data_IF_773272963109
#
_entry.id   IF_773272963109
#
_cell.length_a   1.000
_cell.length_b   1.000
_cell.length_c   1.000
_cell.angle_alpha   90.00
_cell.angle_beta   90.00
_cell.angle_gamma   90.00
#
_symmetry.space_group_name_H-M   'P 1'
#
loop_
_entity.id
_entity.type
_entity.pdbx_description
1 polymer ?
#
# COMPACT_ATOMS: atom_id res chain seq x y z
N UNK A 1 -37.81 -35.54 -7.83
CA UNK A 1 -38.27 -34.00 -8.58
C UNK A 1 -38.64 -32.80 -7.57
N UNK A 2 -37.49 -32.20 -6.99
CA UNK A 2 -38.12 -31.27 -6.03
C UNK A 2 -38.27 -30.27 -6.63
N UNK A 3 -39.49 -30.37 -6.92
CA UNK A 3 -40.46 -28.19 -7.16
C UNK A 3 -39.72 -27.65 -5.89
N UNK A 4 -38.60 -26.61 -6.58
CA UNK A 4 -38.45 -25.36 -6.09
C UNK A 4 -39.43 -24.72 -6.25
N UNK A 5 -40.05 -23.91 -5.15
CA UNK A 5 -41.07 -23.04 -4.78
C UNK A 5 -40.09 -21.96 -4.61
N UNK A 6 -40.73 -21.59 -5.85
CA UNK A 6 -40.26 -19.80 -6.04
C UNK A 6 -41.20 -18.84 -4.64
N UNK A 7 -40.28 -18.75 -4.08
CA UNK A 7 -40.78 -17.63 -2.94
C UNK A 7 -40.88 -16.60 -3.53
N UNK A 8 -41.97 -15.63 -3.68
CA UNK A 8 -42.31 -14.35 -4.14
C UNK A 8 -42.39 -13.79 -2.79
N UNK A 9 -41.29 -12.65 -2.97
CA UNK A 9 -41.33 -11.89 -1.87
C UNK A 9 -42.61 -10.79 -1.87
N UNK A 10 -43.62 -10.52 -0.86
CA UNK A 10 -44.56 -9.49 -0.41
C UNK A 10 -44.03 -8.06 -0.63
N UNK A 11 -44.81 -7.16 -0.70
CA UNK A 11 -44.58 -5.92 -1.47
C UNK A 11 -44.03 -5.23 -0.38
N UNK A 12 -43.91 -5.60 0.76
CA UNK A 12 -43.35 -5.24 2.19
C UNK A 12 -42.14 -5.25 2.06
N UNK A 13 -41.53 -6.48 1.88
CA UNK A 13 -40.27 -6.94 1.49
C UNK A 13 -39.39 -6.57 0.30
N UNK A 14 -40.22 -6.17 -0.24
CA UNK A 14 -39.75 -5.75 -1.72
C UNK A 14 -39.62 -4.44 -1.23
N UNK A 15 -40.03 -3.59 -0.79
CA UNK A 15 -40.03 -2.21 -0.14
C UNK A 15 -39.10 -2.03 0.80
N UNK A 16 -38.77 -2.94 1.45
CA UNK A 16 -37.39 -2.90 2.72
C UNK A 16 -35.93 -3.12 1.62
N UNK A 17 -36.11 -3.92 0.61
CA UNK A 17 -34.59 -4.25 0.15
C UNK A 17 -34.96 -3.06 -0.69
N UNK A 18 -35.52 -2.32 -1.10
CA UNK A 18 -35.39 -1.21 -2.08
C UNK A 18 -34.65 0.13 -1.54
N UNK A 19 -35.35 -0.04 0.20
CA UNK A 19 -34.37 1.17 1.06
C UNK A 19 -33.37 0.88 1.64
N UNK A 20 -33.05 -0.58 1.25
CA UNK A 20 -31.78 -0.69 2.25
C UNK A 20 -30.61 -0.48 0.52
N UNK A 21 -31.23 -0.97 -0.29
CA UNK A 21 -30.41 -0.71 -1.80
C UNK A 21 -30.73 1.20 -1.92
N UNK A 22 -31.25 2.21 -1.70
CA UNK A 22 -31.34 3.60 -1.27
C UNK A 22 -30.44 3.59 -0.39
N UNK A 23 -29.90 2.94 1.07
CA UNK A 23 -29.03 3.96 1.92
C UNK A 23 -27.55 3.28 1.29
N UNK A 24 -27.52 2.72 0.59
CA UNK A 24 -26.10 2.45 -0.21
C UNK A 24 -25.87 1.26 0.34
N UNK A 25 -26.37 0.54 1.08
CA UNK A 25 -26.08 -0.97 1.31
C UNK A 25 -26.55 -2.35 0.48
N UNK A 26 -25.89 -2.33 -0.20
CA UNK A 26 -26.68 -3.62 -1.55
C UNK A 26 -26.59 -4.71 -1.15
N UNK A 27 -25.28 -5.22 -0.03
CA UNK A 27 -25.04 -6.63 0.17
C UNK A 27 -25.95 -6.96 0.99
N UNK A 28 -26.30 -6.33 2.04
CA UNK A 28 -27.26 -6.27 3.16
C UNK A 28 -28.75 -6.21 2.49
N UNK A 29 -29.23 -6.02 1.57
CA UNK A 29 -30.08 -6.38 1.13
C UNK A 29 -30.29 -7.06 -0.08
N UNK A 30 -29.49 -7.88 -0.83
CA UNK A 30 -28.95 -9.24 -1.16
C UNK A 30 -28.84 -10.02 -0.13
N UNK A 31 -28.30 -10.32 0.82
CA UNK A 31 -28.34 -11.56 2.02
C UNK A 31 -29.42 -11.42 3.01
N UNK A 32 -30.55 -10.39 3.01
CA UNK A 32 -31.70 -9.72 3.23
C UNK A 32 -33.14 -10.97 2.19
N UNK A 33 -32.49 -10.35 1.21
CA UNK A 33 -33.10 -11.24 -0.13
C UNK A 33 -33.13 -12.97 -0.22
N UNK A 34 -32.00 -13.17 -0.37
CA UNK A 34 -31.71 -14.13 0.03
C UNK A 34 -32.41 -15.35 1.72
N UNK A 35 -32.06 -14.62 2.60
CA UNK A 35 -33.02 -15.01 3.71
C UNK A 35 -34.07 -14.74 3.83
N UNK A 36 -34.94 -14.15 3.33
CA UNK A 36 -36.28 -14.33 2.89
C UNK A 36 -37.10 -15.12 1.83
N UNK A 37 -35.95 -15.85 1.01
CA UNK A 37 -36.54 -17.15 0.14
C UNK A 37 -35.97 -18.32 0.67
N UNK A 38 -35.37 -18.47 1.67
CA UNK A 38 -34.79 -19.72 2.26
C UNK A 38 -35.59 -20.09 3.42
N UNK A 39 -36.62 -21.19 3.14
CA UNK A 39 -37.50 -21.92 3.99
C UNK A 39 -36.79 -22.27 5.36
N UNK A 40 -35.56 -22.40 5.40
CA UNK A 40 -35.10 -22.57 6.82
C UNK A 40 -34.27 -21.66 7.57
N UNK A 41 -34.69 -20.69 7.03
CA UNK A 41 -34.17 -18.76 7.33
C UNK A 41 -34.40 -18.84 8.70
N UNK A 42 -35.79 -19.21 9.63
CA UNK A 42 -36.06 -19.52 10.62
C UNK A 42 -35.64 -20.59 12.03
N UNK A 43 -34.38 -21.19 10.84
CA UNK A 43 -33.38 -22.09 12.01
C UNK A 43 -32.43 -20.98 12.69
N UNK A 44 -31.94 -19.91 12.04
CA UNK A 44 -30.89 -19.22 12.33
C UNK A 44 -31.57 -17.58 13.19
N UNK A 45 -30.44 -17.66 14.60
CA UNK A 45 -31.50 -16.55 15.34
C UNK A 45 -31.36 -15.07 14.64
N UNK A 46 -31.89 -13.94 15.02
CA UNK A 46 -32.02 -12.82 14.39
C UNK A 46 -30.81 -12.26 14.61
N UNK A 47 -29.91 -12.41 15.62
CA UNK A 47 -28.74 -12.15 15.86
C UNK A 47 -27.67 -12.53 14.23
N UNK A 48 -27.27 -14.13 14.04
CA UNK A 48 -27.16 -14.11 13.34
C UNK A 48 -26.93 -13.98 11.94
N UNK A 49 -28.62 -13.87 10.86
CA UNK A 49 -29.46 -13.08 10.25
C UNK A 49 -28.72 -11.64 9.97
N UNK A 50 -28.76 -11.14 11.10
CA UNK A 50 -28.18 -9.79 11.13
C UNK A 50 -26.68 -10.10 10.92
N UNK A 51 -26.27 -10.42 11.44
CA UNK A 51 -24.24 -10.58 11.85
C UNK A 51 -23.69 -11.05 10.19
N UNK A 52 -24.68 -11.45 9.50
CA UNK A 52 -24.33 -12.12 7.71
C UNK A 52 -24.72 -10.94 7.25
N UNK A 53 -25.81 -10.10 7.22
CA UNK A 53 -25.76 -8.86 6.48
C UNK A 53 -25.07 -7.87 6.79
N UNK A 54 -24.46 -7.57 7.94
CA UNK A 54 -23.52 -6.93 8.36
C UNK A 54 -21.72 -7.28 7.64
N UNK A 55 -21.64 -8.41 8.37
CA UNK A 55 -20.44 -8.94 7.43
C UNK A 55 -19.99 -8.79 6.19
N UNK A 56 -21.55 -9.11 5.45
CA UNK A 56 -21.22 -8.84 3.86
C UNK A 56 -21.06 -7.83 3.31
N UNK A 57 -21.70 -6.30 3.86
CA UNK A 57 -21.48 -5.23 3.46
C UNK A 57 -20.24 -5.24 3.98
N UNK A 58 -19.84 -5.14 4.62
CA UNK A 58 -18.48 -4.88 5.44
C UNK A 58 -17.49 -4.96 4.18
N UNK A 59 -17.58 -6.45 4.00
CA UNK A 59 -16.65 -7.26 2.95
C UNK A 59 -17.14 -6.81 2.33
N UNK A 60 -17.68 -6.32 1.56
CA UNK A 60 -17.98 -5.54 -0.22
C UNK A 60 -17.16 -3.86 0.00
N UNK A 61 -17.30 -3.91 1.07
CA UNK A 61 -16.99 -2.03 1.30
C UNK A 61 -15.22 -2.31 1.45
N UNK A 62 -14.82 -3.06 2.03
CA UNK A 62 -13.21 -3.41 2.53
C UNK A 62 -12.71 -3.72 0.79
N UNK A 63 -13.31 -4.75 0.23
CA UNK A 63 -13.20 -5.47 -0.74
C UNK A 63 -12.66 -3.89 -2.52
N UNK A 64 -14.00 -3.53 -2.62
CA UNK A 64 -13.90 -2.58 -2.78
C UNK A 64 -12.83 -1.36 -2.65
N UNK A 65 -12.66 -1.11 -1.65
CA UNK A 65 -11.56 0.12 -1.03
C UNK A 65 -9.99 -0.43 -1.45
N UNK A 66 -9.94 -2.32 -1.04
CA UNK A 66 -8.74 -2.97 -1.42
C UNK A 66 -8.03 -2.55 -2.91
N UNK A 67 -9.13 -2.94 -3.55
CA UNK A 67 -9.01 -3.15 -5.28
C UNK A 67 -8.94 -1.63 -5.85
N UNK A 68 -9.87 -0.41 -5.23
CA UNK A 68 -9.20 0.82 -5.46
C UNK A 68 -7.81 1.48 -5.14
N UNK A 69 -7.71 0.81 -4.22
CA UNK A 69 -5.83 1.23 -3.75
C UNK A 69 -4.98 0.86 -3.99
N UNK A 70 -4.99 -0.52 -4.72
CA UNK A 70 -4.63 -1.41 -5.87
C UNK A 70 -4.19 -1.33 -6.80
N UNK A 71 -5.46 -0.32 -7.72
CA UNK A 71 -4.89 0.60 -8.99
C UNK A 71 -4.23 1.64 -8.54
N UNK A 72 -4.66 2.44 -7.57
CA UNK A 72 -4.17 3.75 -7.11
C UNK A 72 -2.34 3.50 -7.30
N UNK A 73 -2.09 2.27 -6.80
CA UNK A 73 -0.61 1.99 -5.99
C UNK A 73 0.42 2.16 -6.95
N UNK A 74 0.09 1.24 -8.28
CA UNK A 74 1.07 1.37 -9.58
C UNK A 74 2.25 0.38 -9.01
N UNK A 75 2.25 -0.47 -8.08
CA UNK A 75 3.20 -2.01 -7.73
C UNK A 75 3.14 -2.44 -8.87
N UNK A 76 5.15 -2.79 -9.07
CA UNK A 76 5.35 -3.55 -9.93
C UNK A 76 5.12 -5.45 -10.20
N UNK A 77 4.73 -5.86 -8.59
CA UNK A 77 4.15 -6.98 -8.28
C UNK A 77 3.06 -7.00 -7.56
N UNK A 78 1.71 -6.66 -8.08
CA UNK A 78 0.33 -6.29 -7.21
C UNK A 78 -0.11 -7.99 -6.97
N UNK A 79 0.67 -9.10 -7.19
CA UNK A 79 0.12 -10.13 -6.62
C UNK A 79 1.08 -10.97 -5.53
N UNK A 80 2.47 -9.49 -5.23
CA UNK A 80 3.66 -9.94 -4.31
C UNK A 80 2.80 -10.26 -2.72
N UNK A 81 3.35 -11.53 -2.38
CA UNK A 81 2.73 -11.59 -0.82
C UNK A 81 3.70 -12.25 0.06
N UNK A 82 3.87 -11.69 1.46
CA UNK A 82 4.78 -11.70 2.67
C UNK A 82 4.65 -12.75 2.62
N UNK A 83 4.09 -14.05 2.74
CA UNK A 83 3.42 -15.61 2.94
C UNK A 83 4.60 -16.54 2.18
N UNK A 84 4.72 -15.98 0.52
CA UNK A 84 5.76 -16.22 -0.50
C UNK A 84 7.52 -15.60 -0.28
N UNK A 85 7.52 -14.92 1.32
CA UNK A 85 9.03 -15.00 0.86
C UNK A 85 10.00 -15.47 1.13
N UNK A 86 10.98 -16.00 0.63
CA UNK A 86 11.73 -17.38 0.74
C UNK A 86 13.00 -16.68 1.65
N UNK A 87 12.70 -16.90 2.67
CA UNK A 87 13.65 -17.26 4.09
C UNK A 87 15.23 -17.83 3.81
N UNK A 88 15.85 -17.63 2.98
CA UNK A 88 17.36 -18.35 3.06
C UNK A 88 18.44 -17.79 3.84
N UNK A 89 19.33 -18.58 4.33
CA UNK A 89 20.48 -18.03 5.44
C UNK A 89 21.23 -16.89 4.40
N UNK A 90 21.32 -16.98 3.49
CA UNK A 90 21.97 -16.31 1.67
C UNK A 90 21.35 -15.18 2.19
N UNK A 91 20.54 -14.71 2.17
CA UNK A 91 19.68 -13.67 2.34
C UNK A 91 19.46 -13.00 3.09
N UNK A 92 19.92 -13.30 4.90
CA UNK A 92 20.19 -12.44 5.60
C UNK A 92 19.30 -11.79 5.46
N UNK A 93 18.25 -11.94 5.69
CA UNK A 93 16.43 -11.24 5.88
C UNK A 93 16.43 -11.82 7.37
N UNK A 94 16.21 -10.89 8.12
CA UNK A 94 16.15 -10.73 9.94
C UNK A 94 14.06 -11.63 10.06
N UNK A 95 13.74 -12.43 10.09
CA UNK A 95 12.74 -13.08 10.40
C UNK A 95 12.03 -11.51 11.45
N UNK A 96 12.64 -11.53 12.39
CA UNK A 96 12.22 -11.06 13.26
C UNK A 96 11.83 -9.56 12.89
N UNK A 97 12.16 -8.88 12.22
CA UNK A 97 12.17 -7.46 11.68
C UNK A 97 11.31 -7.72 10.62
N UNK A 98 11.18 -8.47 9.74
CA UNK A 98 9.91 -8.86 8.55
C UNK A 98 8.95 -8.66 9.11
N UNK A 99 8.74 -9.85 10.53
CA UNK A 99 7.42 -9.93 11.27
C UNK A 99 6.92 -8.29 12.02
N UNK A 100 7.77 -7.74 12.34
CA UNK A 100 7.88 -6.89 13.10
C UNK A 100 7.41 -5.54 11.85
N UNK A 101 7.66 -5.09 10.94
CA UNK A 101 7.40 -4.45 9.35
C UNK A 101 5.77 -5.32 9.11
N UNK A 102 5.65 -6.50 8.94
CA UNK A 102 4.03 -6.65 8.75
C UNK A 102 2.81 -6.56 9.61
N UNK A 103 3.47 -5.60 10.30
CA UNK A 103 2.40 -5.33 11.18
C UNK A 103 1.84 -3.90 10.56
N UNK A 104 2.66 -3.27 10.06
CA UNK A 104 2.21 -1.53 8.92
C UNK A 104 2.21 -0.86 10.10
N UNK A 105 2.24 -1.25 11.54
CA UNK A 105 2.61 0.14 12.83
C UNK A 105 3.15 1.12 12.10
N UNK A 106 4.56 0.69 11.92
CA UNK A 106 5.34 1.65 11.45
C UNK A 106 5.07 2.70 10.59
N UNK A 107 4.27 2.61 10.13
CA UNK A 107 3.78 3.34 8.92
C UNK A 107 2.84 4.53 10.05
N UNK A 108 1.58 4.02 10.60
CA UNK A 108 0.98 4.71 11.67
C UNK A 108 2.00 5.16 12.28
N UNK A 109 2.94 4.86 12.83
CA UNK A 109 4.60 6.08 13.45
C UNK A 109 4.67 7.30 12.29
N UNK A 110 4.85 7.05 11.35
CA UNK A 110 5.50 8.34 10.47
C UNK A 110 7.07 7.44 10.21
N UNK A 111 7.15 6.41 10.26
CA UNK A 111 8.75 6.11 9.83
C UNK A 111 9.21 5.18 8.97
N UNK A 112 10.31 6.03 8.54
CA UNK A 112 10.79 5.31 7.25
C UNK A 112 11.41 3.85 7.27
N UNK A 113 10.97 3.60 5.53
CA UNK A 113 12.40 2.39 5.99
C UNK A 113 13.31 2.30 4.40
N UNK A 114 14.12 1.77 4.47
CA UNK A 114 15.16 1.95 3.62
C UNK A 114 15.85 -0.03 3.49
N UNK A 115 16.15 -0.11 2.23
CA UNK A 115 16.19 -1.29 1.34
C UNK A 115 17.08 -1.68 0.83
N UNK A 116 18.25 -1.42 1.06
CA UNK A 116 19.36 -1.52 0.06
C UNK A 116 19.93 -3.32 -0.47
N UNK A 117 20.37 -3.64 -1.12
CA UNK A 117 21.39 -4.91 -1.54
C UNK A 117 21.58 -4.90 -3.13
N UNK A 118 22.37 -5.74 -3.50
CA UNK A 118 22.74 -6.03 -4.67
C UNK A 118 21.32 -6.09 -6.24
N UNK A 119 21.29 -5.93 -7.23
CA UNK A 119 20.12 -6.21 -8.30
C UNK A 119 19.33 -7.72 -8.41
N UNK A 120 18.69 -7.41 -8.38
CA UNK A 120 17.92 -9.22 -8.25
C UNK A 120 18.21 -9.90 -6.93
N UNK A 121 18.19 -9.40 -5.69
CA UNK A 121 17.88 -10.00 -4.27
C UNK A 121 16.39 -9.68 -3.64
N UNK A 122 15.94 -9.49 -4.47
CA UNK A 122 14.07 -9.20 -4.20
C UNK A 122 13.58 -8.27 -3.54
N UNK A 123 14.42 -7.32 -3.39
CA UNK A 123 14.03 -5.81 -2.70
C UNK A 123 12.54 -5.43 -3.12
N UNK A 124 12.80 -5.20 -4.55
CA UNK A 124 11.33 -4.20 -4.85
C UNK A 124 10.01 -5.33 -4.67
N UNK A 125 10.44 -6.92 -4.84
CA UNK A 125 9.23 -7.83 -4.35
C UNK A 125 8.28 -7.72 -3.25
N UNK A 126 9.66 -8.10 -1.91
CA UNK A 126 9.52 -7.97 -0.69
C UNK A 126 8.49 -6.50 -0.04
N UNK A 127 9.22 -5.54 -0.68
CA UNK A 127 8.49 -4.34 -0.64
C UNK A 127 7.14 -4.06 -1.36
N UNK A 128 6.57 -4.30 -2.40
CA UNK A 128 5.74 -4.58 -2.99
C UNK A 128 4.42 -6.00 -2.32
N UNK A 129 4.95 -6.72 -1.85
CA UNK A 129 4.46 -7.49 -0.77
C UNK A 129 4.00 -6.68 0.74
N UNK A 130 5.00 -6.21 1.43
CA UNK A 130 4.41 -4.68 2.53
C UNK A 130 3.36 -3.94 2.19
N UNK A 131 3.40 -3.42 0.68
CA UNK A 131 2.54 -2.85 0.05
C UNK A 131 0.90 -3.21 0.31
N UNK A 132 0.98 -3.96 -0.42
CA UNK A 132 -0.25 -5.31 -0.50
C UNK A 132 -0.41 -5.30 0.75
N UNK A 133 0.18 -5.98 2.39
CA UNK A 133 -0.32 -5.96 3.37
C UNK A 133 -0.77 -5.11 4.01
N UNK A 134 -0.39 -3.65 3.54
CA UNK A 134 -0.54 -2.19 4.17
C UNK A 134 -2.44 -1.84 3.42
N UNK A 135 -2.17 -2.25 2.17
CA UNK A 135 -3.27 -1.67 1.48
C UNK A 135 -4.88 -2.65 2.20
N UNK A 136 -4.39 -3.97 2.76
CA UNK A 136 -5.73 -4.82 3.13
C UNK A 136 -5.69 -4.02 4.25
N UNK A 137 -5.07 -3.04 5.08
CA UNK A 137 -5.23 -2.32 6.29
C UNK A 137 -5.86 -0.94 5.77
N UNK A 138 -6.15 -0.93 4.55
CA UNK A 138 -6.52 0.41 3.71
C UNK A 138 -5.80 1.39 3.98
N UNK A 139 -4.34 1.17 4.46
CA UNK A 139 -3.49 2.38 3.67
C UNK A 139 -3.21 2.51 2.26
N UNK A 140 -3.14 3.98 2.55
CA UNK A 140 -2.80 4.36 0.96
C UNK A 140 -1.54 4.34 0.38
N UNK A 141 -1.32 4.26 -0.69
CA UNK A 141 0.43 3.38 -1.30
C UNK A 141 0.53 4.17 -2.34
N UNK A 142 1.50 4.51 -2.94
CA UNK A 142 2.43 4.96 -3.92
C UNK A 142 3.33 4.23 -4.47
N UNK A 143 3.50 3.53 -5.39
CA UNK A 143 4.88 2.71 -6.04
C UNK A 143 5.41 3.90 -7.08
N UNK A 144 6.74 4.24 -7.05
CA UNK A 144 6.80 5.51 -8.05
C UNK A 144 8.51 4.98 -7.97
N UNK A 145 9.90 4.81 -9.44
CA UNK A 145 10.79 4.89 -9.27
C UNK A 145 11.28 6.34 -9.42
N UNK A 146 12.17 6.27 -8.79
CA UNK A 146 12.89 7.75 -8.65
C UNK A 146 13.01 8.69 -9.78
N UNK A 147 13.43 8.25 -10.83
CA UNK A 147 13.48 9.02 -12.05
C UNK A 147 12.04 9.39 -12.49
N UNK A 148 11.20 8.90 -12.71
CA UNK A 148 9.62 9.19 -12.87
C UNK A 148 9.25 10.11 -11.90
N UNK A 149 9.49 10.03 -10.48
CA UNK A 149 9.02 11.34 -9.84
C UNK A 149 9.64 12.16 -9.85
N UNK A 150 10.95 11.81 -10.37
CA UNK A 150 11.24 13.31 -10.53
C UNK A 150 10.94 14.44 -11.92
N UNK A 151 10.55 13.19 -12.70
CA UNK A 151 10.06 13.66 -14.57
C UNK A 151 8.51 13.97 -14.12
N UNK A 152 7.54 13.50 -12.78
CA UNK A 152 6.48 14.11 -12.85
C UNK A 152 6.58 15.75 -11.86
N UNK A 153 7.06 15.61 -11.06
CA UNK A 153 7.62 16.79 -10.32
C UNK A 153 7.86 17.83 -11.20
N UNK A 154 8.54 17.77 -12.18
CA UNK A 154 9.23 18.73 -13.43
C UNK A 154 7.95 18.47 -13.97
N UNK A 155 7.16 17.86 -14.70
CA UNK A 155 5.47 18.04 -15.17
C UNK A 155 4.62 18.84 -14.23
N UNK A 156 4.72 18.78 -13.45
CA UNK A 156 3.83 19.61 -12.75
C UNK A 156 3.93 20.92 -12.60
N UNK A 157 5.36 21.19 -12.59
CA UNK A 157 5.99 22.41 -12.32
C UNK A 157 6.11 23.70 -13.98
N UNK A 158 6.02 22.67 -14.77
CA UNK A 158 5.68 23.49 -15.95
C UNK A 158 4.12 23.57 -16.18
N UNK A 159 3.54 22.37 -15.74
CA UNK A 159 2.01 23.14 -15.82
C UNK A 159 1.54 23.67 -14.51
N UNK A 160 2.33 24.55 -13.45
CA UNK A 160 1.76 24.86 -12.38
C UNK A 160 1.14 24.06 -11.45
N UNK A 161 1.27 22.91 -11.23
CA UNK A 161 0.54 22.16 -10.55
C UNK A 161 1.65 21.39 -9.59
N UNK A 162 2.55 22.06 -9.19
CA UNK A 162 3.42 21.50 -8.55
C UNK A 162 2.74 21.07 -6.95
N UNK A 163 1.57 22.29 -6.54
CA UNK A 163 1.30 21.81 -4.91
C UNK A 163 0.29 21.50 -5.01
N UNK A 164 -0.43 20.98 -5.86
CA UNK A 164 -1.27 20.13 -6.20
C UNK A 164 -0.75 18.73 -5.50
N UNK A 165 0.56 18.28 -7.12
CA UNK A 165 1.20 17.14 -6.83
C UNK A 165 1.73 16.76 -5.65
N UNK A 166 2.49 17.64 -4.73
CA UNK A 166 2.63 17.68 -3.52
C UNK A 166 1.77 17.30 -2.36
N UNK A 167 0.91 18.26 -2.35
CA UNK A 167 -0.32 17.47 -1.52
C UNK A 167 -0.85 16.19 -1.89
N UNK A 168 -0.56 15.64 -3.27
CA UNK A 168 -1.17 14.42 -3.29
C UNK A 168 0.05 13.12 -2.68
N UNK A 169 0.96 13.59 -2.76
CA UNK A 169 2.12 12.51 -1.84
C UNK A 169 2.19 12.57 -0.42
N UNK A 170 2.06 13.79 0.18
CA UNK A 170 1.43 14.28 1.29
C UNK A 170 0.53 13.47 1.99
N UNK A 171 -0.11 13.12 1.44
CA UNK A 171 -1.73 12.53 1.56
C UNK A 171 -1.46 10.70 1.70
N UNK A 172 -0.55 10.09 1.11
CA UNK A 172 -0.37 8.95 1.21
C UNK A 172 0.14 8.77 2.16
N UNK A 173 -0.46 7.95 2.91
CA UNK A 173 0.44 6.60 4.48
C UNK A 173 1.97 6.08 3.81
N UNK A 174 2.15 6.10 2.67
CA UNK A 174 3.14 5.49 2.45
C UNK A 174 3.88 5.63 0.61
N UNK A 175 4.43 6.17 0.60
CA UNK A 175 5.48 6.24 -0.48
C UNK A 175 6.45 5.44 -0.77
N UNK A 176 6.51 4.69 -1.94
CA UNK A 176 7.41 4.19 -1.99
C UNK A 176 8.98 4.86 -3.02
N UNK A 177 9.67 5.17 -2.95
CA UNK A 177 10.67 5.31 -4.04
C UNK A 177 11.49 4.51 -4.42
N UNK A 178 11.55 3.87 -5.48
CA UNK A 178 12.44 2.63 -5.71
C UNK A 178 13.53 3.01 -7.23
N UNK A 179 14.46 2.13 -6.99
CA UNK A 179 15.27 2.54 -8.07
C UNK A 179 16.49 3.76 -7.74
N UNK A 180 16.36 4.17 -6.24
CA UNK A 180 17.08 5.84 -5.42
C UNK A 180 18.33 5.63 -6.45
N UNK A 181 19.19 4.89 -6.10
CA UNK A 181 20.56 5.19 -6.33
C UNK A 181 20.63 5.09 -7.72
N UNK A 182 19.76 5.16 -8.60
CA UNK A 182 19.94 5.72 -10.36
C UNK A 182 19.85 7.36 -10.27
N UNK A 183 19.57 8.05 -9.21
CA UNK A 183 18.95 9.27 -10.01
C UNK A 183 20.06 10.03 -10.79
N UNK A 184 19.97 10.92 -11.50
CA UNK A 184 20.96 12.05 -11.43
C UNK A 184 20.23 13.16 -10.79
N UNK A 185 20.71 13.94 -9.73
CA UNK A 185 20.07 15.09 -8.77
C UNK A 185 20.61 16.22 -9.27
N UNK A 186 20.37 17.20 -10.18
CA UNK A 186 20.93 18.66 -10.20
C UNK A 186 20.00 19.03 -9.30
N UNK A 187 20.35 20.43 -9.37
CA UNK A 187 19.40 21.51 -8.50
C UNK A 187 18.25 21.42 -8.18
N UNK A 188 17.69 21.23 -9.18
CA UNK A 188 16.26 21.51 -9.56
C UNK A 188 15.61 20.21 -8.68
N UNK A 189 16.02 18.48 -9.25
CA UNK A 189 15.62 17.58 -8.70
C UNK A 189 15.88 17.18 -6.89
N UNK A 190 16.99 18.43 -6.87
CA UNK A 190 17.47 18.32 -5.13
C UNK A 190 16.24 19.06 -4.66
N UNK A 191 15.93 20.09 -4.90
CA UNK A 191 14.76 20.89 -4.09
C UNK A 191 13.66 19.82 -4.20
N UNK A 192 13.22 19.58 -5.44
CA UNK A 192 12.01 18.69 -5.83
C UNK A 192 12.27 17.34 -4.50
N UNK A 193 12.84 17.08 -4.58
CA UNK A 193 13.10 15.66 -3.58
C UNK A 193 13.22 16.28 -2.16
N UNK A 194 13.71 17.19 -1.74
CA UNK A 194 13.80 17.50 -0.47
C UNK A 194 12.19 18.26 -0.33
N UNK A 195 11.70 18.92 -1.19
CA UNK A 195 10.15 19.07 -0.62
C UNK A 195 9.09 18.30 -0.60
N UNK A 196 9.37 17.06 -1.45
CA UNK A 196 8.47 15.99 -1.00
C UNK A 196 9.36 15.05 0.54
N UNK A 197 10.20 14.91 0.72
CA UNK A 197 10.68 14.16 1.83
C UNK A 197 10.51 15.41 2.90
N UNK A 198 10.43 16.35 3.02
CA UNK A 198 10.44 17.43 4.33
C UNK A 198 8.72 17.69 4.44
N UNK A 199 8.01 17.39 3.75
CA UNK A 199 6.34 17.20 3.67
C UNK A 199 6.23 15.70 4.95
N UNK A 200 6.59 14.86 4.58
CA UNK A 200 6.48 14.14 5.13
C UNK A 200 6.96 13.24 5.92
N UNK A 201 8.24 14.30 6.38
CA UNK A 201 8.91 13.86 7.25
C UNK A 201 8.35 13.83 8.73
N UNK A 202 8.29 12.96 9.27
CA UNK A 202 7.75 12.13 10.87
C UNK A 202 6.16 12.54 10.80
N UNK A 203 5.57 12.39 9.51
CA UNK A 203 4.20 12.41 9.40
C UNK A 203 3.83 11.39 9.00
N UNK A 204 4.50 11.04 7.60
CA UNK A 204 3.98 9.81 6.98
C UNK A 204 5.21 9.08 6.53
N UNK A 205 4.89 7.40 6.03
CA UNK A 205 6.07 6.97 5.78
C UNK A 205 6.76 6.62 4.48
N UNK A 206 8.06 7.01 4.16
CA UNK A 206 8.74 6.91 2.83
C UNK A 206 9.47 5.59 2.89
N UNK A 207 9.40 4.89 1.89
CA UNK A 207 10.09 3.53 1.58
C UNK A 207 11.32 3.97 0.46
N UNK A 208 12.77 3.59 0.53
CA UNK A 208 13.56 4.16 -0.34
C UNK A 208 14.29 2.75 -0.28
N UNK A 209 14.08 2.53 -2.28
CA UNK A 209 14.79 0.83 -2.52
C UNK A 209 16.04 1.52 -3.25
N UNK A 210 17.43 0.96 -3.00
CA UNK A 210 18.30 1.58 -3.12
C UNK A 210 19.17 0.26 -3.72
N UNK A 211 20.39 0.02 -4.68
CA UNK A 211 21.30 -0.47 -5.01
C UNK A 211 22.32 -0.72 -4.17
N UNK A 212 22.68 0.92 -4.32
CA UNK A 212 24.06 0.98 -3.38
C UNK A 212 23.42 1.45 -1.71
N UNK A 213 24.95 1.38 -0.82
CA UNK A 213 25.00 1.44 0.47
C UNK A 213 24.68 2.94 0.42
N UNK A 214 23.58 3.43 2.12
CA UNK A 214 23.53 4.44 2.13
C UNK A 214 24.73 5.74 1.86
N UNK A 215 25.54 5.29 2.93
CA UNK A 215 27.18 5.78 2.58
C UNK A 215 27.61 6.51 1.29
N UNK A 216 26.96 5.95 -0.09
CA UNK A 216 27.18 6.65 -1.10
C UNK A 216 26.35 7.67 -1.75
N UNK A 217 24.62 7.82 -1.00
CA UNK A 217 24.13 8.35 -1.61
C UNK A 217 24.38 9.96 -1.33
N UNK A 218 25.19 10.54 -1.08
CA UNK A 218 25.71 11.94 -0.54
C UNK A 218 25.95 12.31 -2.11
N UNK A 219 26.50 11.90 -2.63
CA UNK A 219 27.52 12.09 -4.10
C UNK A 219 26.55 11.87 -5.05
N UNK A 220 25.47 11.71 -5.15
CA UNK A 220 24.15 11.70 -5.62
C UNK A 220 23.63 12.78 -6.01
N UNK A 221 24.10 13.91 -5.17
CA UNK A 221 23.40 15.20 -5.25
C UNK A 221 24.39 16.10 -5.90
N UNK A 222 23.64 17.43 -6.93
CA UNK A 222 24.73 18.42 -7.08
C UNK A 222 24.96 19.45 -6.24
N UNK A 223 24.19 19.53 -5.07
CA UNK A 223 23.84 20.06 -3.85
C UNK A 223 24.55 19.71 -2.70
N UNK A 224 25.30 20.35 -1.92
CA UNK A 224 25.69 19.60 -0.59
C UNK A 224 24.71 19.93 0.48
N UNK A 225 24.44 21.17 0.45
CA UNK A 225 23.05 21.44 1.39
C UNK A 225 21.75 20.60 1.31
N UNK A 226 21.45 20.64 0.14
CA UNK A 226 19.98 19.68 -0.30
C UNK A 226 20.81 17.75 0.23
N UNK A 227 21.86 17.33 0.04
CA UNK A 227 22.56 16.31 0.19
C UNK A 227 21.93 16.34 1.93
N UNK A 228 22.82 16.99 2.39
CA UNK A 228 22.67 16.56 4.45
C UNK A 228 20.95 16.84 4.25
N UNK A 229 20.13 17.50 3.96
CA UNK A 229 18.83 17.81 4.11
C UNK A 229 17.82 16.71 4.03
N UNK A 230 18.30 16.10 2.77
CA UNK A 230 17.15 15.24 1.95
C UNK A 230 17.97 14.18 3.27
N UNK A 231 19.05 13.48 3.18
CA UNK A 231 19.59 12.14 3.82
C UNK A 231 19.20 12.39 5.61
N UNK A 232 19.50 13.31 6.12
CA UNK A 232 18.95 13.61 7.63
C UNK A 232 17.08 13.11 7.66
N UNK A 233 16.40 13.62 6.72
CA UNK A 233 15.27 13.23 6.42
C UNK A 233 15.25 11.41 6.80
N UNK A 234 15.32 10.67 5.83
CA UNK A 234 15.41 9.68 5.95
C UNK A 234 16.07 8.17 6.33
N UNK A 235 17.60 8.85 6.76
CA UNK A 235 18.55 8.22 7.74
C UNK A 235 18.53 8.08 9.19
N UNK A 236 17.92 8.99 9.76
CA UNK A 236 17.67 9.25 11.19
C UNK A 236 17.04 8.02 11.83
N UNK A 237 18.24 7.38 12.25
CA UNK A 237 18.14 5.96 13.11
C UNK A 237 17.08 6.02 13.96
N UNK A 238 16.42 6.83 14.52
CA UNK A 238 15.31 6.92 15.86
C UNK A 238 13.88 6.67 14.54
N UNK A 239 13.72 7.33 13.44
CA UNK A 239 12.80 7.27 12.74
C UNK A 239 12.61 6.35 11.37
N UNK A 240 13.73 5.62 10.94
CA UNK A 240 14.25 4.99 10.04
C UNK A 240 14.77 3.56 10.23
N UNK A 241 14.14 2.39 9.97
CA UNK A 241 14.21 1.00 9.59
C UNK A 241 15.61 0.79 8.62
N UNK A 242 16.00 0.08 8.75
CA UNK A 242 17.35 -0.45 7.87
C UNK A 242 17.05 -1.92 7.09
N UNK A 243 16.84 -2.18 5.91
CA UNK A 243 16.97 -4.21 5.51
C UNK A 243 18.05 -4.02 4.99
N UNK A 244 19.02 -4.55 4.94
CA UNK A 244 20.48 -5.04 3.46
C UNK A 244 20.08 -6.06 3.27
N UNK A 245 19.92 -6.06 2.02
CA UNK A 245 19.23 -8.03 1.71
C UNK A 245 20.42 -7.89 0.48
N UNK A 246 21.70 -8.35 1.29
CA UNK A 246 22.51 -9.13 0.35
C UNK A 246 22.37 -10.31 -0.18
N UNK A 247 23.06 -11.18 -1.16
CA UNK A 247 23.18 -12.63 -1.39
C UNK A 247 22.39 -13.09 -2.92
N UNK A 248 21.93 -13.82 -3.16
CA UNK A 248 21.78 -14.57 -4.39
C UNK A 248 20.51 -14.17 -5.23
N UNK A 249 21.23 -14.19 -6.55
CA UNK A 249 20.27 -13.68 -7.60
C UNK A 249 18.59 -14.51 -7.63
N UNK A 250 18.06 -13.78 -6.82
CA UNK A 250 16.45 -14.64 -7.25
C UNK A 250 16.13 -15.04 -8.48
N UNK A 251 16.57 -14.11 -10.29
CA UNK A 251 16.15 -14.45 -10.93
C UNK A 251 16.57 -15.97 -11.28
N UNK A 252 17.82 -16.19 -10.60
CA UNK A 252 18.47 -17.71 -11.13
C UNK A 252 18.17 -18.89 -10.36
N UNK A 253 17.19 -18.86 -9.28
CA UNK A 253 16.65 -19.62 -8.59
C UNK A 253 15.39 -20.37 -8.68
N UNK A 254 15.13 -19.98 -9.61
CA UNK A 254 13.57 -20.94 -10.69
C UNK A 254 14.28 -22.57 -11.06
#
# INVERSE_FOLDING_TARGET
MSSSHDITLTPQEQALIMRLKSFRVPEMAHILEEQLKDPNADLNTFMERMTAMVDAEWQARADKRFNRLMKEAHLRYPAADLDETIYRPERQLDTQTIERLSTCHWIEEGKNLIVTGSSASGKTYLINAFCVTAMKQSKSVKYIKANTLMSEMEQARIKSTNLDYLNKLTKLDLLVIDDFSLMDLDLDKCRDLFEVLDTRDGRKSTVVISQFPVSTWFDMFADNTYADACLTRITDKHHTYRLEMNGINMRETE
#
